data_IF_828013688573
#
_entry.id   IF_828013688573
#
_cell.length_a   1.000
_cell.length_b   1.000
_cell.length_c   1.000
_cell.angle_alpha   90.00
_cell.angle_beta   90.00
_cell.angle_gamma   90.00
#
_symmetry.space_group_name_H-M   'P 1'
#
loop_
_entity.id
_entity.type
_entity.pdbx_description
1 polymer ?
#
# COMPACT_ATOMS: atom_id res chain seq x y z
N UNK A 1 1.62 6.40 11.75
CA UNK A 1 2.51 6.55 10.78
C UNK A 1 2.98 4.73 10.69
N UNK A 2 2.10 4.10 9.37
CA UNK A 2 3.10 2.70 9.38
C UNK A 2 4.68 2.67 9.03
N UNK A 3 4.97 1.81 8.78
CA UNK A 3 6.77 1.71 8.85
C UNK A 3 7.63 2.12 7.57
N UNK A 4 6.49 2.17 6.95
CA UNK A 4 6.80 2.88 6.07
C UNK A 4 6.26 4.01 5.26
N UNK A 5 5.85 4.95 6.29
CA UNK A 5 5.38 6.45 6.07
C UNK A 5 6.53 7.07 5.03
N UNK A 6 5.91 8.13 4.04
CA UNK A 6 7.17 8.86 3.34
C UNK A 6 7.88 9.61 3.77
N UNK A 7 8.43 10.10 3.44
CA UNK A 7 9.45 11.53 3.99
C UNK A 7 9.01 12.43 3.65
N UNK A 8 8.39 13.18 4.48
CA UNK A 8 8.05 14.48 4.87
C UNK A 8 9.19 15.09 4.76
N UNK A 9 9.71 16.31 4.06
CA UNK A 9 10.93 16.84 3.69
C UNK A 9 11.65 17.02 5.13
N UNK A 10 12.64 16.19 5.19
CA UNK A 10 14.09 15.63 6.12
C UNK A 10 13.45 14.84 7.20
N UNK A 11 13.41 13.76 6.80
CA UNK A 11 12.96 12.75 7.96
C UNK A 11 13.32 11.39 8.04
N UNK A 12 13.34 10.51 6.53
CA UNK A 12 13.01 9.51 6.23
C UNK A 12 13.81 9.19 4.46
N UNK A 13 14.69 8.25 5.05
CA UNK A 13 15.65 8.00 3.17
C UNK A 13 14.82 6.76 3.08
N UNK A 14 13.46 7.15 2.41
CA UNK A 14 12.70 6.35 2.16
C UNK A 14 12.35 6.74 0.68
N UNK A 15 13.13 5.77 -0.25
CA UNK A 15 13.42 5.36 -1.52
C UNK A 15 11.98 4.02 -2.55
N UNK A 16 11.06 4.21 -2.62
CA UNK A 16 10.55 3.33 -3.22
C UNK A 16 11.03 2.45 -4.71
N UNK A 17 12.12 2.88 -5.09
CA UNK A 17 12.88 2.06 -5.83
C UNK A 17 14.06 1.14 -5.43
N UNK A 18 14.05 1.37 -4.01
CA UNK A 18 15.30 0.69 -3.40
C UNK A 18 14.26 -0.30 -2.22
N UNK A 19 12.84 -0.43 -2.14
CA UNK A 19 12.71 -1.48 -1.62
C UNK A 19 12.80 -2.94 -1.88
N UNK A 20 12.62 -4.23 -1.01
CA UNK A 20 13.09 -5.30 -1.84
C UNK A 20 11.59 -5.81 -2.05
N UNK A 21 11.34 -6.95 -2.41
CA UNK A 21 9.84 -7.38 -2.93
C UNK A 21 9.00 -7.99 -1.96
N UNK A 22 10.16 -8.50 -0.42
CA UNK A 22 9.68 -8.60 0.47
C UNK A 22 8.96 -7.37 1.47
N UNK A 23 9.57 -5.96 1.57
CA UNK A 23 9.32 -5.24 2.05
C UNK A 23 7.89 -4.42 1.46
N UNK A 24 7.76 -4.60 0.11
CA UNK A 24 6.31 -4.46 -0.86
C UNK A 24 5.36 -5.52 -0.06
N UNK A 25 5.74 -7.20 -0.02
CA UNK A 25 4.88 -7.73 0.66
C UNK A 25 4.51 -7.37 2.12
N UNK A 26 5.18 -6.92 2.34
CA UNK A 26 5.29 -6.40 4.30
C UNK A 26 4.49 -5.20 4.09
N UNK A 27 4.37 -4.16 2.93
CA UNK A 27 3.21 -3.01 3.50
C UNK A 27 1.97 -3.59 2.86
N UNK A 28 2.00 -4.68 2.37
CA UNK A 28 0.80 -5.11 1.79
C UNK A 28 0.11 -5.78 2.96
N UNK A 29 0.07 -6.31 3.61
CA UNK A 29 0.20 -6.85 4.85
C UNK A 29 -0.65 -5.80 5.54
N UNK A 30 0.71 -4.83 5.82
CA UNK A 30 0.34 -3.97 7.06
C UNK A 30 -1.15 -3.00 6.61
N UNK A 31 -1.67 -2.63 5.34
CA UNK A 31 -2.45 -2.46 5.01
C UNK A 31 -3.81 -3.17 5.17
N UNK A 32 -3.70 -4.45 4.85
CA UNK A 32 -4.53 -5.81 5.29
C UNK A 32 -4.38 -6.01 6.81
N UNK A 33 -3.84 -5.94 7.70
CA UNK A 33 -3.99 -5.74 9.44
C UNK A 33 -4.66 -4.04 9.67
N UNK A 34 -4.20 -3.29 9.31
CA UNK A 34 -4.74 -2.18 9.47
C UNK A 34 -6.80 -2.07 9.13
N UNK A 35 -6.38 -2.42 8.14
CA UNK A 35 -7.85 -2.69 8.31
C UNK A 35 -8.76 -3.67 8.81
N UNK A 36 -8.16 -4.80 8.84
CA UNK A 36 -8.92 -5.41 9.78
C UNK A 36 -8.68 -5.12 11.43
N UNK A 37 -8.16 -4.50 11.63
CA UNK A 37 -8.06 -3.87 13.02
C UNK A 37 -9.27 -2.66 13.22
N UNK A 38 -9.30 -1.58 11.94
CA UNK A 38 -10.67 -0.96 11.58
C UNK A 38 -11.84 -1.58 12.22
N UNK A 39 -12.13 -3.09 10.91
CA UNK A 39 -13.23 -3.86 11.41
C UNK A 39 -13.68 -3.73 12.92
N UNK A 40 -12.67 -4.83 13.71
CA UNK A 40 -12.65 -4.99 14.98
C UNK A 40 -13.27 -3.71 15.86
N UNK A 41 -12.93 -2.68 15.53
CA UNK A 41 -13.28 -1.44 16.39
C UNK A 41 -14.63 -0.84 15.56
N UNK A 42 -15.44 -1.58 14.74
CA UNK A 42 -16.89 -1.22 14.58
C UNK A 42 -17.15 -0.59 13.30
N UNK A 43 -15.49 -0.16 12.51
CA UNK A 43 -16.07 0.44 11.20
C UNK A 43 -16.96 -0.26 10.36
N UNK A 44 -17.65 0.40 9.75
CA UNK A 44 -17.69 -0.13 8.23
C UNK A 44 -17.13 -0.98 7.19
N UNK A 45 -16.08 0.17 7.23
CA UNK A 45 -14.86 0.01 5.89
C UNK A 45 -13.94 0.67 5.83
N UNK A 46 -12.74 0.86 5.18
CA UNK A 46 -11.97 1.93 5.11
C UNK A 46 -11.60 2.13 3.60
N UNK A 47 -10.79 3.36 3.44
CA UNK A 47 -10.57 3.82 2.36
C UNK A 47 -8.85 3.88 2.29
N UNK A 48 -8.75 3.12 1.00
CA UNK A 48 -7.18 3.20 0.78
C UNK A 48 -6.35 4.71 -0.14
N UNK A 49 -5.84 5.34 0.89
CA UNK A 49 -5.38 6.59 0.37
C UNK A 49 -4.53 6.23 -0.42
N UNK A 50 -3.95 6.94 -1.50
CA UNK A 50 -3.23 7.23 -2.38
C UNK A 50 -2.78 8.38 -2.93
N UNK A 51 -3.09 9.11 -1.75
CA UNK A 51 -2.81 10.63 -2.31
C UNK A 51 -1.19 11.02 -1.66
N UNK A 52 -0.81 12.40 -2.63
CA UNK A 52 0.56 12.28 -2.28
C UNK A 52 1.47 11.73 -2.69
N UNK A 53 2.99 11.88 -2.02
CA UNK A 53 3.98 11.44 -1.99
C UNK A 53 4.12 10.34 -0.73
N UNK A 54 2.99 9.69 -0.33
CA UNK A 54 3.21 8.84 0.70
C UNK A 54 3.40 7.54 -0.39
N UNK A 55 3.74 6.30 0.99
CA UNK A 55 4.72 5.39 0.06
C UNK A 55 3.24 4.47 -0.99
N UNK A 56 2.65 4.36 -0.90
CA UNK A 56 1.62 4.03 -2.39
C UNK A 56 1.26 4.93 -3.35
N UNK A 57 0.94 6.37 -3.06
CA UNK A 57 1.15 7.72 -4.13
C UNK A 57 2.19 7.53 -4.71
N UNK A 58 3.66 6.84 -4.40
CA UNK A 58 4.99 6.64 -4.85
C UNK A 58 5.01 5.78 -5.82
N UNK A 59 4.62 4.56 -5.42
CA UNK A 59 3.64 3.12 -5.63
C UNK A 59 3.57 3.48 -7.35
N UNK A 60 2.40 4.35 -7.12
CA UNK A 60 1.30 4.05 -8.51
C UNK A 60 2.04 5.44 -9.39
N UNK A 61 2.58 6.10 -9.16
CA UNK A 61 3.43 7.47 -9.51
C UNK A 61 4.49 6.84 -11.13
N UNK A 62 4.31 7.68 -12.22
CA UNK A 62 5.74 7.65 -12.92
C UNK A 62 7.13 7.69 -11.82
N UNK A 63 7.50 8.07 -11.10
CA UNK A 63 8.81 7.85 -10.17
C UNK A 63 9.10 6.81 -9.62
N UNK A 64 8.27 5.72 -9.80
CA UNK A 64 8.43 4.42 -9.67
C UNK A 64 8.87 4.01 -11.27
N UNK A 65 10.47 3.63 -11.28
CA UNK A 65 11.10 3.20 -12.01
C UNK A 65 11.44 1.51 -11.71
N UNK A 66 10.98 1.04 -10.76
CA UNK A 66 11.55 -0.81 -10.57
C UNK A 66 11.25 -1.43 -11.88
N UNK A 67 12.51 -2.62 -11.80
CA UNK A 67 11.96 -3.36 -12.93
C UNK A 67 11.86 -4.63 -12.56
N UNK A 68 10.91 -4.73 -11.44
CA UNK A 68 10.08 -5.82 -11.11
C UNK A 68 8.59 -6.02 -11.10
N UNK A 69 8.08 -6.98 -10.72
CA UNK A 69 6.37 -7.02 -10.63
C UNK A 69 5.50 -5.81 -10.61
N UNK A 70 6.39 -4.32 -9.27
CA UNK A 70 5.64 -3.39 -8.99
C UNK A 70 5.97 -2.05 -9.29
N UNK A 71 6.70 -1.67 -10.46
CA UNK A 71 6.94 -0.76 -11.44
C UNK A 71 7.27 -0.75 -12.54
N UNK A 72 7.60 0.22 -13.00
CA UNK A 72 7.86 0.37 -14.84
C UNK A 72 6.68 0.76 -14.96
N UNK A 73 6.35 -0.12 -16.03
CA UNK A 73 4.73 0.00 -16.62
C UNK A 73 3.51 -0.15 -15.76
N UNK A 74 2.17 0.98 -16.30
CA UNK A 74 1.11 1.38 -15.52
C UNK A 74 0.98 -0.12 -14.75
N UNK A 75 0.41 -1.15 -15.43
CA UNK A 75 -0.02 -1.98 -15.19
C UNK A 75 0.78 -2.77 -14.39
N UNK A 76 2.24 -2.63 -13.73
CA UNK A 76 2.77 -3.11 -12.93
C UNK A 76 2.66 -2.52 -11.68
N UNK A 77 2.87 -0.92 -11.42
CA UNK A 77 2.63 0.13 -10.53
C UNK A 77 1.13 0.11 -10.08
N UNK A 78 0.45 -0.12 -10.91
CA UNK A 78 -1.01 -0.56 -10.37
C UNK A 78 -1.39 -1.82 -9.77
N UNK A 79 -0.30 -3.00 -9.77
CA UNK A 79 -0.70 -4.33 -9.17
C UNK A 79 -0.97 -4.19 -7.82
N UNK A 80 0.17 -3.37 -7.02
CA UNK A 80 -0.02 -3.18 -5.40
C UNK A 80 -1.64 -2.74 -4.98
N UNK A 81 -2.01 -2.31 -5.28
CA UNK A 81 -3.41 -1.95 -5.33
C UNK A 81 -4.51 -2.79 -5.51
N UNK A 82 -3.99 -3.65 -6.40
CA UNK A 82 -5.12 -5.27 -6.27
C UNK A 82 -4.45 -5.74 -5.27
N UNK A 83 -3.25 -6.23 -4.97
CA UNK A 83 -2.88 -7.33 -3.94
C UNK A 83 -3.61 -6.63 -2.85
N UNK A 84 -3.33 -5.29 -2.21
CA UNK A 84 -3.85 -5.07 -0.82
C UNK A 84 -5.39 -5.08 -1.17
N UNK A 85 -6.35 -4.53 -1.90
CA UNK A 85 -7.61 -5.22 -1.82
C UNK A 85 -7.95 -6.91 -1.76
N UNK A 86 -7.37 -6.80 -2.56
CA UNK A 86 -7.26 -8.80 -2.66
C UNK A 86 -7.13 -9.36 -1.15
N UNK A 87 -5.96 -8.78 -0.23
CA UNK A 87 -5.43 -9.24 1.07
C UNK A 87 -5.99 -8.53 1.79
N UNK A 88 -7.15 -7.81 1.54
CA UNK A 88 -8.05 -7.03 2.55
C UNK A 88 -9.45 -8.44 2.25
N UNK A 89 -9.16 -8.72 1.49
CA UNK A 89 -10.82 -9.23 0.60
C UNK A 89 -11.19 -10.71 1.81
N UNK A 90 -9.25 -11.45 1.55
CA UNK A 90 -9.30 -12.75 2.02
C UNK A 90 -9.60 -13.01 3.76
N UNK A 91 -9.47 -11.38 4.21
CA UNK A 91 -9.57 -11.67 5.50
C UNK A 91 -10.71 -11.39 6.36
N UNK A 92 -11.80 -10.49 5.74
CA UNK A 92 -12.91 -9.90 6.36
C UNK A 92 -14.33 -10.40 5.54
N UNK A 93 -15.27 -10.21 5.77
CA UNK A 93 -16.80 -10.80 5.00
C UNK A 93 -17.14 -9.91 4.37
N UNK A 94 -18.27 -10.32 3.58
CA UNK A 94 -18.83 -9.13 1.98
C UNK A 94 -19.40 -8.19 2.54
N UNK A 95 -19.35 -7.72 3.64
CA UNK A 95 -20.33 -6.51 3.90
C UNK A 95 -19.52 -5.41 4.86
N UNK A 96 -17.52 -5.68 4.34
CA UNK A 96 -17.17 -4.42 4.88
C UNK A 96 -16.73 -3.46 3.89
N UNK A 97 -16.80 -2.19 3.36
CA UNK A 97 -16.65 -1.51 2.67
C UNK A 97 -14.99 -1.34 2.38
N UNK A 98 -14.44 -0.80 1.10
CA UNK A 98 -12.58 -0.85 0.46
C UNK A 98 -13.17 0.78 -0.25
#
# INVERSE_FOLDING_TARGET
PGKYAADLPHKTDFNINKLTRKQVGELINEYAYAASYAQQCGFNGVEISCTYFFALGQLISSDNIRNDEFGGKLENRAKILFKIIQAIRYQFSENFFI
#
